data_IF_395888782683
#
_entry.id   IF_395888782683
#
_cell.length_a   1.000
_cell.length_b   1.000
_cell.length_c   1.000
_cell.angle_alpha   90.00
_cell.angle_beta   90.00
_cell.angle_gamma   90.00
#
_symmetry.space_group_name_H-M   'P 1'
#
loop_
_entity.id
_entity.type
_entity.pdbx_description
1 polymer ?
#
# COMPACT_ATOMS: atom_id res chain seq x y z
N UNK A 1 0.79 -12.81 7.56
CA UNK A 1 -0.22 -12.04 8.50
C UNK A 1 -0.13 -10.50 8.43
N UNK A 2 -1.48 -9.96 7.76
CA UNK A 2 -1.30 -8.72 6.80
C UNK A 2 -0.96 -7.57 7.68
N UNK A 3 -0.80 -7.90 8.94
CA UNK A 3 -0.28 -6.75 9.58
C UNK A 3 1.56 -6.23 9.62
N UNK A 4 2.24 -7.51 9.01
CA UNK A 4 3.41 -6.83 8.31
C UNK A 4 3.19 -6.23 7.34
N UNK A 5 2.56 -6.43 6.47
CA UNK A 5 2.74 -5.59 5.33
C UNK A 5 2.25 -4.25 5.40
N UNK A 6 1.05 -4.35 6.63
CA UNK A 6 0.62 -3.04 6.83
C UNK A 6 1.94 -2.13 7.54
N UNK A 7 2.66 -2.30 8.96
CA UNK A 7 4.11 -1.79 8.79
C UNK A 7 4.48 -1.77 8.33
N UNK A 8 5.14 -2.26 7.30
CA UNK A 8 6.00 -1.85 6.48
C UNK A 8 5.43 -0.57 5.06
N UNK A 9 4.03 -0.48 4.96
CA UNK A 9 3.63 0.44 4.62
C UNK A 9 3.94 1.81 5.53
N UNK A 10 3.27 2.06 6.37
CA UNK A 10 3.20 2.99 7.67
C UNK A 10 4.66 3.61 8.08
N UNK A 11 5.67 2.73 8.12
CA UNK A 11 6.82 3.06 8.15
C UNK A 11 7.29 3.79 6.95
N UNK A 12 7.32 3.26 5.93
CA UNK A 12 8.14 3.76 4.23
C UNK A 12 7.15 5.69 4.17
N UNK A 13 5.33 5.47 4.52
CA UNK A 13 5.00 6.49 4.69
C UNK A 13 5.79 7.83 5.76
N UNK A 14 6.07 7.35 6.88
CA UNK A 14 6.56 8.16 7.95
C UNK A 14 8.25 9.05 7.09
N UNK A 15 8.88 7.96 6.36
CA UNK A 15 9.68 8.28 6.04
C UNK A 15 10.05 9.14 5.11
N UNK A 16 9.27 8.80 4.07
CA UNK A 16 8.87 9.34 2.27
C UNK A 16 7.90 10.51 2.54
N UNK A 17 6.74 10.36 3.26
CA UNK A 17 6.03 11.17 3.31
C UNK A 17 4.83 10.67 2.33
N UNK A 18 4.97 9.95 1.26
CA UNK A 18 3.92 9.91 0.60
C UNK A 18 4.33 8.53 -0.48
N UNK A 19 3.38 8.08 -1.27
CA UNK A 19 3.80 7.05 -2.09
C UNK A 19 2.88 6.83 -3.16
N UNK A 20 3.35 6.60 -4.32
CA UNK A 20 2.39 5.97 -5.03
C UNK A 20 2.10 4.60 -4.98
N UNK A 21 1.09 4.37 -5.98
CA UNK A 21 0.53 2.32 -5.65
C UNK A 21 1.62 1.76 -6.33
N UNK A 22 2.78 2.42 -7.42
CA UNK A 22 3.75 1.89 -7.73
C UNK A 22 5.01 1.46 -6.43
N UNK A 23 4.91 2.14 -5.64
CA UNK A 23 6.29 2.41 -4.58
C UNK A 23 5.98 1.27 -3.95
N UNK A 24 4.72 1.32 -3.00
CA UNK A 24 3.62 0.27 -2.35
C UNK A 24 3.76 -0.77 -3.01
N UNK A 25 3.49 -1.21 -3.98
CA UNK A 25 3.84 -2.70 -4.79
C UNK A 25 5.34 -2.72 -5.14
N UNK A 26 6.24 -1.80 -5.54
CA UNK A 26 7.88 -2.53 -5.04
C UNK A 26 8.01 -2.96 -3.76
N UNK A 27 7.55 -2.12 -2.78
CA UNK A 27 7.84 -2.25 -1.60
C UNK A 27 7.15 -3.89 -0.59
N UNK A 28 6.31 -3.86 -1.26
CA UNK A 28 5.62 -5.67 -0.94
C UNK A 28 6.33 -6.94 -1.75
N UNK A 29 5.97 -6.26 -3.06
CA UNK A 29 6.38 -7.37 -4.08
C UNK A 29 7.03 -8.52 -3.54
N UNK A 30 8.28 -8.41 -3.00
CA UNK A 30 9.51 -9.56 -2.36
C UNK A 30 8.79 -10.23 -1.80
N UNK A 31 8.44 -9.54 -0.75
CA UNK A 31 7.52 -9.85 0.76
C UNK A 31 6.70 -10.70 0.72
N UNK A 32 5.56 -10.82 -0.73
CA UNK A 32 4.58 -11.50 -0.48
C UNK A 32 5.14 -13.09 -0.89
N UNK A 33 4.20 -13.96 -0.91
CA UNK A 33 5.11 -15.51 -1.35
C UNK A 33 5.15 -15.55 -2.49
N UNK A 34 6.00 -16.24 -2.86
CA UNK A 34 6.27 -17.17 -4.46
C UNK A 34 5.47 -17.86 -4.78
N UNK A 35 4.31 -18.12 -3.85
CA UNK A 35 3.39 -19.08 -4.63
C UNK A 35 2.09 -18.05 -5.39
N UNK A 36 2.35 -16.93 -4.93
CA UNK A 36 1.33 -15.91 -5.28
C UNK A 36 1.68 -15.85 -6.77
N UNK A 37 0.26 -16.08 -7.87
CA UNK A 37 0.87 -15.57 -9.15
C UNK A 37 0.65 -13.46 -9.01
N UNK A 38 1.26 -12.87 -10.21
CA UNK A 38 0.70 -11.39 -10.11
C UNK A 38 -0.16 -10.79 -9.74
N UNK A 39 -1.33 -11.65 -9.92
CA UNK A 39 -2.65 -11.30 -10.03
C UNK A 39 -2.93 -11.21 -9.00
N UNK A 40 -2.88 -12.35 -7.76
CA UNK A 40 -2.87 -13.02 -6.80
C UNK A 40 -2.07 -11.58 -6.43
N UNK A 41 -0.91 -10.98 -6.41
CA UNK A 41 -0.24 -10.59 -5.60
C UNK A 41 -0.80 -9.02 -5.63
N UNK A 42 -1.54 -8.36 -6.65
CA UNK A 42 -1.83 -7.32 -7.08
C UNK A 42 -3.19 -7.31 -6.38
N UNK A 43 -3.56 -7.93 -6.10
CA UNK A 43 -5.14 -8.13 -5.34
C UNK A 43 -5.09 -8.71 -4.18
N UNK A 44 -4.18 -8.84 -3.61
CA UNK A 44 -3.52 -8.45 -2.29
C UNK A 44 -3.19 -7.12 -1.32
N UNK A 45 -2.38 -6.69 -2.64
CA UNK A 45 -1.92 -5.50 -2.14
C UNK A 45 -3.14 -4.42 -2.17
N UNK A 46 -3.77 -5.30 -3.44
CA UNK A 46 -5.25 -3.80 -3.30
C UNK A 46 -6.36 -4.24 -1.98
N UNK A 47 -6.01 -5.56 -1.29
CA UNK A 47 -7.27 -5.74 -0.14
C UNK A 47 -6.51 -4.55 1.28
N UNK A 48 -4.76 -4.78 1.16
CA UNK A 48 -4.26 -4.23 2.07
C UNK A 48 -4.19 -2.74 2.09
N UNK A 49 -4.28 -2.04 1.00
CA UNK A 49 -4.64 -0.70 1.24
C UNK A 49 -5.86 -0.45 1.14
N UNK A 50 -6.85 -0.88 0.48
CA UNK A 50 -8.05 -0.95 1.25
C UNK A 50 -8.84 -0.40 2.49
N UNK A 51 -8.02 -1.61 3.08
CA UNK A 51 -8.66 -1.86 4.34
C UNK A 51 -7.95 -0.82 5.63
N UNK A 52 -6.67 0.07 5.08
CA UNK A 52 -6.23 0.63 5.81
C UNK A 52 -6.52 1.78 5.69
N UNK A 53 -7.34 2.20 4.50
CA UNK A 53 -7.79 3.54 3.89
C UNK A 53 -9.47 3.38 4.94
N UNK A 54 -10.10 2.39 5.11
CA UNK A 54 -11.33 2.32 5.43
C UNK A 54 -11.09 2.45 7.28
N UNK A 55 -9.98 2.09 7.28
CA UNK A 55 -9.23 2.20 9.27
C UNK A 55 -8.88 3.91 9.22
N UNK A 56 -8.67 4.23 8.27
CA UNK A 56 -8.49 6.02 8.32
C UNK A 56 -6.83 5.87 9.08
N UNK A 57 -6.01 4.92 8.28
CA UNK A 57 -4.50 5.38 8.72
C UNK A 57 -3.86 5.67 7.42
N UNK A 58 -4.34 5.69 6.21
CA UNK A 58 -4.10 6.10 4.49
C UNK A 58 -5.17 6.99 4.18
N UNK A 59 -4.59 7.81 3.01
CA UNK A 59 -5.81 8.52 2.51
C UNK A 59 -5.00 8.95 1.50
N UNK A 60 -5.74 9.02 0.13
CA UNK A 60 -4.98 10.10 -0.98
C UNK A 60 -5.08 11.31 -0.66
N UNK A 61 -3.88 12.30 -1.78
CA UNK A 61 -3.48 13.53 -1.15
C UNK A 61 -4.57 14.53 -2.03
N UNK A 62 -5.20 13.75 -2.84
CA UNK A 62 -5.96 14.52 -3.76
C UNK A 62 -6.93 13.10 -4.63
N UNK A 63 -7.79 14.40 -4.91
CA UNK A 63 -9.00 13.69 -5.55
C UNK A 63 -8.97 12.95 -6.94
N UNK A 64 -7.77 13.61 -7.51
CA UNK A 64 -7.43 13.09 -8.70
C UNK A 64 -6.95 11.67 -8.97
N UNK A 65 -7.53 10.67 -8.98
CA UNK A 65 -7.25 9.28 -8.99
C UNK A 65 -6.00 8.69 -9.09
N UNK A 66 -5.28 9.51 -10.21
CA UNK A 66 -4.23 9.36 -11.48
C UNK A 66 -2.87 10.34 -11.05
N UNK A 67 -3.27 11.09 -10.30
CA UNK A 67 -2.37 11.88 -9.88
C UNK A 67 -2.06 11.96 -8.16
N UNK A 68 -3.02 11.31 -7.60
CA UNK A 68 -2.79 11.52 -6.04
C UNK A 68 -1.77 10.21 -5.63
N UNK A 69 -1.22 10.37 -4.55
CA UNK A 69 -0.68 9.62 -3.91
C UNK A 69 -0.84 9.16 -2.45
N UNK A 70 -0.56 8.25 -2.00
CA UNK A 70 -1.19 7.53 -0.76
C UNK A 70 -0.09 8.07 0.53
N UNK A 71 -0.62 8.99 1.47
CA UNK A 71 -0.32 9.54 2.76
C UNK A 71 -0.53 9.10 3.90
N UNK A 72 -0.03 9.26 5.11
CA UNK A 72 -0.92 8.87 6.39
C UNK A 72 -1.66 9.60 6.85
N UNK A 73 -2.90 9.87 7.22
CA UNK A 73 -3.98 10.39 7.83
C UNK A 73 -3.52 11.52 9.34
#
# INVERSE_FOLDING_TARGET
DDQYYRDLIIKYLQQYGKAKKSDIRELLWDKLPDTLSDSQKNGRINTILTYMRRKNIIKTDSDNHQLSNWILV
#
